data_IF_729039862557
#
_entry.id   IF_729039862557
#
_cell.length_a   1.000
_cell.length_b   1.000
_cell.length_c   1.000
_cell.angle_alpha   90.00
_cell.angle_beta   90.00
_cell.angle_gamma   90.00
#
_symmetry.space_group_name_H-M   'P 1'
#
loop_
_entity.id
_entity.type
_entity.pdbx_description
1 polymer ?
#
# COMPACT_ATOMS: atom_id res chain seq x y z
N UNK A 1 2.93 -0.16 11.10
CA UNK A 1 2.49 -0.09 9.47
C UNK A 1 3.52 1.02 9.13
N UNK A 2 3.82 0.53 7.66
CA UNK A 2 5.12 1.62 7.11
C UNK A 2 4.55 3.13 7.10
N UNK A 3 5.14 4.15 6.33
CA UNK A 3 4.59 5.35 6.13
C UNK A 3 5.44 5.52 4.60
N UNK A 4 4.74 6.84 4.12
CA UNK A 4 5.01 6.97 2.40
C UNK A 4 5.03 8.70 2.47
N UNK A 5 5.79 9.42 1.71
CA UNK A 5 5.94 10.61 1.34
C UNK A 5 6.66 11.18 0.22
N UNK A 6 5.78 11.62 -0.32
CA UNK A 6 6.26 11.92 -2.15
C UNK A 6 6.48 13.53 -2.32
N UNK A 7 6.90 13.80 -3.41
CA UNK A 7 6.92 15.51 -4.14
C UNK A 7 7.11 14.77 -5.55
N UNK A 8 6.23 15.23 -6.01
CA UNK A 8 6.05 15.01 -7.61
C UNK A 8 5.83 16.59 -8.63
N UNK A 9 6.17 16.01 -9.94
CA UNK A 9 6.23 17.96 -10.95
C UNK A 9 7.51 18.49 -9.96
N UNK A 10 8.48 18.44 -10.02
CA UNK A 10 9.94 18.66 -10.00
C UNK A 10 10.03 19.46 -11.69
N UNK A 11 10.41 20.60 -11.93
CA UNK A 11 10.92 21.42 -12.68
C UNK A 11 12.71 21.61 -13.05
N UNK A 12 13.11 21.89 -14.18
CA UNK A 12 14.14 22.14 -14.54
C UNK A 12 14.71 23.43 -14.31
N UNK A 13 15.67 23.65 -13.26
CA UNK A 13 15.94 24.95 -11.66
C UNK A 13 15.55 24.25 -10.81
N UNK A 14 14.60 23.49 -9.87
CA UNK A 14 14.47 23.32 -8.64
C UNK A 14 15.76 22.89 -7.90
N UNK A 15 15.59 23.13 -6.72
CA UNK A 15 16.82 22.69 -5.86
C UNK A 15 16.77 21.45 -5.56
N UNK A 16 16.90 20.48 -5.84
CA UNK A 16 17.14 19.48 -5.72
C UNK A 16 17.23 19.00 -4.31
N UNK A 17 18.42 19.35 -3.80
CA UNK A 17 19.02 19.04 -2.99
C UNK A 17 18.28 19.40 -1.66
N UNK A 18 17.59 20.88 -1.89
CA UNK A 18 17.33 21.29 -0.89
C UNK A 18 15.60 20.85 -0.30
N UNK A 19 14.93 20.19 -1.85
CA UNK A 19 13.61 19.64 -1.93
C UNK A 19 13.79 18.08 -1.12
N UNK A 20 15.42 17.39 -1.50
CA UNK A 20 15.35 16.12 -0.86
C UNK A 20 15.45 15.76 0.42
N UNK A 21 16.06 17.26 1.01
CA UNK A 21 16.41 17.58 2.36
C UNK A 21 14.97 17.52 3.24
N UNK A 22 13.95 18.61 2.53
CA UNK A 22 12.47 18.94 3.35
C UNK A 22 11.84 17.32 3.14
N UNK A 23 11.95 16.43 2.06
CA UNK A 23 11.18 15.35 2.14
C UNK A 23 11.84 14.10 3.54
N UNK A 24 13.27 14.08 3.22
CA UNK A 24 13.66 13.87 4.56
C UNK A 24 13.13 13.79 5.81
N UNK A 25 12.80 15.17 6.62
CA UNK A 25 12.42 16.35 7.03
C UNK A 25 10.71 15.78 7.73
N UNK A 26 10.35 15.78 6.70
CA UNK A 26 8.95 15.48 6.86
C UNK A 26 8.51 14.01 6.85
N UNK A 27 9.16 13.29 6.05
CA UNK A 27 8.76 11.73 6.36
C UNK A 27 9.64 11.24 7.51
N UNK A 28 10.49 11.85 8.37
CA UNK A 28 11.04 11.64 9.57
C UNK A 28 9.44 11.68 10.39
N UNK A 29 9.01 12.68 10.64
CA UNK A 29 7.46 13.15 11.11
C UNK A 29 7.08 11.70 11.80
N UNK A 30 6.82 10.77 9.92
CA UNK A 30 6.19 10.02 10.53
C UNK A 30 7.02 8.38 10.64
N UNK A 31 8.33 8.56 11.08
CA UNK A 31 9.17 7.22 11.37
C UNK A 31 8.80 6.50 13.16
N UNK A 32 8.18 6.80 13.21
CA UNK A 32 7.20 6.05 14.20
C UNK A 32 6.46 5.01 14.04
N UNK A 33 5.62 5.46 12.43
CA UNK A 33 5.05 4.48 11.72
C UNK A 33 6.25 3.09 11.26
N UNK A 34 7.27 3.21 10.94
CA UNK A 34 8.14 2.55 10.39
C UNK A 34 9.43 2.55 10.62
N UNK A 35 9.89 2.03 12.00
CA UNK A 35 11.10 2.02 12.82
C UNK A 35 12.19 1.55 12.01
N UNK A 36 12.23 0.56 11.11
CA UNK A 36 13.06 -0.09 10.86
C UNK A 36 14.03 0.49 9.70
N UNK A 37 13.87 0.79 8.47
CA UNK A 37 14.39 1.48 7.53
C UNK A 37 14.00 2.85 6.97
N UNK A 38 14.47 3.86 6.49
CA UNK A 38 14.33 4.82 6.03
C UNK A 38 14.75 4.24 4.44
N UNK A 39 14.26 4.94 3.35
CA UNK A 39 14.67 4.58 1.89
C UNK A 39 14.36 5.76 1.18
N UNK A 40 15.43 6.30 0.06
CA UNK A 40 14.76 7.69 -0.63
C UNK A 40 15.04 7.25 -1.99
N UNK A 41 14.62 7.63 -2.73
CA UNK A 41 14.67 7.50 -4.01
C UNK A 41 14.39 9.13 -4.98
N UNK A 42 15.68 9.26 -5.41
CA UNK A 42 15.31 11.07 -6.24
C UNK A 42 15.31 10.80 -7.14
N UNK A 43 14.98 11.82 -8.46
CA UNK A 43 15.58 12.31 -9.77
C UNK A 43 14.98 13.15 -10.00
N UNK A 44 15.27 14.02 -11.16
CA UNK A 44 14.72 15.54 -11.35
C UNK A 44 12.85 15.49 -11.18
N UNK A 45 12.22 14.80 -11.33
CA UNK A 45 10.99 15.04 -11.13
C UNK A 45 10.45 14.52 -10.15
N UNK A 46 11.24 13.43 -9.43
CA UNK A 46 10.05 13.08 -8.30
C UNK A 46 10.79 12.67 -7.03
N UNK A 47 10.78 12.99 -5.90
CA UNK A 47 11.21 12.07 -4.57
C UNK A 47 10.55 11.60 -4.05
N UNK A 48 10.65 10.49 -3.75
CA UNK A 48 10.05 9.51 -2.61
C UNK A 48 10.37 8.84 -1.79
N UNK A 49 9.81 8.87 -0.40
CA UNK A 49 10.30 8.57 0.34
C UNK A 49 9.71 7.22 1.27
N UNK A 50 10.59 6.49 1.51
CA UNK A 50 9.51 5.36 2.47
C UNK A 50 10.31 5.17 4.37
N UNK A 51 9.39 4.75 5.24
CA UNK A 51 9.58 4.41 6.65
C UNK A 51 9.30 2.99 6.63
N UNK A 52 10.05 2.10 7.11
CA UNK A 52 9.80 0.94 6.69
C UNK A 52 9.41 0.05 8.38
N UNK A 53 8.30 -0.54 8.74
CA UNK A 53 7.67 -1.74 9.24
C UNK A 53 8.31 -2.87 8.33
N UNK A 54 8.93 -3.62 8.81
CA UNK A 54 9.44 -4.91 8.00
C UNK A 54 8.81 -5.93 8.16
N UNK A 55 7.31 -6.52 7.60
CA UNK A 55 6.87 -7.28 7.72
C UNK A 55 6.89 -8.38 6.91
N UNK A 56 6.57 -8.52 5.62
CA UNK A 56 7.19 -9.42 4.57
C UNK A 56 8.44 -9.09 3.80
N UNK A 57 9.25 -10.12 3.82
CA UNK A 57 10.31 -9.96 3.28
C UNK A 57 11.59 -8.99 4.07
N UNK A 58 11.66 -9.35 5.36
CA UNK A 58 12.25 -8.29 5.89
C UNK A 58 13.70 -8.01 6.11
N UNK A 59 14.58 -8.92 5.35
CA UNK A 59 15.68 -8.78 4.48
C UNK A 59 15.78 -8.07 3.08
N UNK A 60 15.30 -8.61 2.43
CA UNK A 60 15.04 -7.93 0.59
C UNK A 60 13.73 -6.61 0.39
N UNK A 61 12.93 -7.11 1.01
CA UNK A 61 11.80 -5.96 0.11
C UNK A 61 12.46 -4.73 1.26
N UNK A 62 13.48 -3.43 0.85
CA UNK A 62 13.54 -2.24 0.83
C UNK A 62 12.87 -1.68 -0.10
N UNK A 63 12.40 -0.27 0.61
CA UNK A 63 11.49 0.32 -0.50
C UNK A 63 12.17 1.95 -0.42
N UNK A 64 11.68 2.53 -1.32
CA UNK A 64 10.75 2.24 -2.67
C UNK A 64 11.52 1.35 -3.47
N UNK A 65 10.03 0.44 -3.63
CA UNK A 65 10.64 -0.66 -4.89
C UNK A 65 10.82 -0.41 -6.31
N UNK A 66 11.89 -1.15 -6.64
CA UNK A 66 12.26 -0.67 -8.63
C UNK A 66 12.32 -1.80 -8.94
N UNK A 67 11.47 -1.46 -10.31
CA UNK A 67 11.22 -2.54 -11.11
C UNK A 67 13.01 -3.05 -11.73
N UNK A 68 12.99 -4.13 -12.60
CA UNK A 68 14.77 -4.16 -12.81
C UNK A 68 14.82 -3.21 -13.78
N UNK A 69 14.25 -2.78 -14.78
CA UNK A 69 14.95 -1.47 -15.55
C UNK A 69 14.93 -0.23 -15.34
N UNK A 70 14.76 -0.12 -13.81
CA UNK A 70 14.41 1.18 -13.50
C UNK A 70 13.12 2.31 -13.49
N UNK A 71 12.70 1.52 -14.24
CA UNK A 71 11.36 2.47 -15.21
C UNK A 71 10.08 2.22 -14.24
N UNK A 72 9.89 2.38 -13.12
CA UNK A 72 8.77 1.81 -12.15
C UNK A 72 9.92 2.05 -10.72
N UNK A 73 9.00 2.97 -10.05
CA UNK A 73 9.58 3.43 -8.42
C UNK A 73 8.03 3.72 -7.68
N UNK A 74 7.99 2.78 -6.80
CA UNK A 74 6.97 2.09 -5.99
C UNK A 74 7.05 2.43 -4.47
N UNK A 75 6.49 3.59 -3.98
CA UNK A 75 6.34 3.53 -2.51
C UNK A 75 5.07 2.76 -1.74
N UNK A 76 4.95 2.12 -1.09
CA UNK A 76 3.59 1.13 -0.48
C UNK A 76 3.50 1.10 1.19
N UNK A 77 2.77 1.90 1.55
CA UNK A 77 2.32 1.66 3.30
C UNK A 77 1.14 1.00 3.55
N UNK A 78 1.24 -0.55 3.16
CA UNK A 78 0.34 -1.69 3.37
C UNK A 78 0.62 -2.73 3.31
N UNK A 79 -0.52 -3.85 2.60
CA UNK A 79 0.30 -5.41 2.08
C UNK A 79 -1.17 -5.52 1.37
N UNK A 80 -0.66 -6.55 0.42
CA UNK A 80 -1.33 -7.11 -0.58
C UNK A 80 -1.73 -8.71 -0.18
N UNK A 81 -2.51 -9.00 -0.04
CA UNK A 81 -2.87 -10.49 0.26
C UNK A 81 -2.85 -11.57 -0.35
N UNK A 82 -3.48 -11.21 -1.89
CA UNK A 82 -3.12 -12.03 -2.97
C UNK A 82 -1.93 -11.86 -4.02
N UNK A 83 -1.15 -11.05 -2.92
CA UNK A 83 0.31 -11.02 -3.95
C UNK A 83 0.78 -12.39 -4.67
N UNK A 84 0.57 -13.60 -4.10
CA UNK A 84 1.15 -14.84 -4.82
C UNK A 84 -0.03 -15.51 -6.15
N UNK A 85 -1.24 -15.53 -6.31
CA UNK A 85 -2.33 -15.68 -7.27
C UNK A 85 -1.89 -14.27 -7.94
N UNK A 86 -2.03 -13.87 -7.91
CA UNK A 86 -1.86 -12.67 -9.21
C UNK A 86 -0.22 -12.47 -9.75
N UNK A 87 0.69 -12.86 -8.85
CA UNK A 87 2.11 -12.87 -9.90
C UNK A 87 2.24 -14.80 -10.49
N UNK A 88 1.26 -15.53 -10.21
CA UNK A 88 0.85 -16.36 -10.80
C UNK A 88 -0.14 -16.19 -12.57
N UNK A 89 -0.82 -15.70 -12.09
CA UNK A 89 -1.69 -14.93 -12.97
C UNK A 89 -0.85 -13.80 -14.11
N UNK A 90 0.27 -13.27 -13.97
CA UNK A 90 0.64 -12.74 -14.55
C UNK A 90 0.72 -12.86 -16.50
N UNK A 91 -0.08 -12.20 -17.19
CA UNK A 91 0.25 -12.22 -18.65
C UNK A 91 1.53 -11.77 -19.14
N UNK A 92 1.69 -10.98 -18.54
CA UNK A 92 3.44 -10.02 -18.84
C UNK A 92 4.00 -10.29 -18.13
N UNK A 93 5.47 -10.91 -18.58
CA UNK A 93 6.82 -11.49 -17.75
C UNK A 93 6.98 -9.87 -16.86
N UNK A 94 7.44 -10.38 -15.43
CA UNK A 94 7.95 -9.66 -14.64
C UNK A 94 9.07 -9.92 -14.19
N UNK A 95 10.05 -9.53 -13.62
CA UNK A 95 11.71 -9.74 -13.10
C UNK A 95 11.55 -9.75 -11.44
N UNK A 96 10.87 -9.96 -10.30
CA UNK A 96 10.86 -9.42 -8.93
C UNK A 96 11.87 -9.67 -8.71
N UNK A 97 12.33 -8.33 -8.06
CA UNK A 97 13.80 -7.80 -7.14
C UNK A 97 13.63 -8.78 -5.85
N UNK A 98 12.52 -8.21 -5.17
CA UNK A 98 12.09 -8.69 -4.02
C UNK A 98 11.20 -9.94 -3.60
N UNK A 99 11.05 -10.40 -2.43
CA UNK A 99 9.89 -11.50 -1.89
C UNK A 99 8.63 -10.62 -1.36
N UNK A 100 9.06 -8.88 -1.22
CA UNK A 100 7.77 -8.26 -1.12
C UNK A 100 6.46 -8.56 -1.69
N UNK A 101 5.37 -8.63 -0.82
CA UNK A 101 3.92 -8.87 -1.53
C UNK A 101 3.75 -7.88 -2.56
N UNK A 102 4.10 -6.66 -2.13
CA UNK A 102 3.55 -5.01 -2.66
C UNK A 102 4.48 -4.53 -4.27
N UNK A 103 5.45 -5.51 -4.54
CA UNK A 103 6.67 -5.33 -5.59
C UNK A 103 5.23 -5.80 -6.86
N UNK A 104 4.13 -6.83 -6.72
CA UNK A 104 2.91 -6.96 -7.68
C UNK A 104 2.82 -5.84 -8.14
N UNK A 105 2.47 -4.72 -7.49
CA UNK A 105 1.63 -3.39 -8.22
C UNK A 105 2.52 -3.06 -9.26
N UNK A 106 3.90 -3.16 -9.10
CA UNK A 106 4.98 -2.97 -10.08
C UNK A 106 4.43 -3.89 -11.44
N UNK A 107 4.77 -4.86 -11.05
CA UNK A 107 4.26 -5.69 -11.91
C UNK A 107 2.73 -5.68 -13.03
N UNK A 108 1.60 -5.37 -12.34
CA UNK A 108 0.36 -5.66 -12.81
C UNK A 108 0.03 -4.23 -13.44
N UNK A 109 1.13 -3.17 -13.07
CA UNK A 109 0.74 -1.77 -13.83
C UNK A 109 1.37 -1.87 -15.19
N UNK A 110 3.05 -2.68 -15.48
CA UNK A 110 3.67 -3.02 -16.63
C UNK A 110 2.51 -3.90 -17.72
N UNK A 111 1.65 -4.30 -16.62
CA UNK A 111 0.72 -5.16 -17.44
C UNK A 111 -0.61 -4.38 -18.28
N UNK A 112 -0.68 -3.28 -17.42
CA UNK A 112 -2.23 -2.57 -17.62
C UNK A 112 -1.05 -1.45 -19.04
N UNK A 113 -0.14 -1.55 -19.21
CA UNK A 113 0.62 0.08 -20.14
C UNK A 113 0.78 -1.07 -21.41
N UNK A 114 0.68 -2.44 -21.18
CA UNK A 114 1.01 -3.23 -21.82
C UNK A 114 -0.45 -3.25 -23.63
N UNK A 115 -1.15 -4.14 -22.24
CA UNK A 115 -2.79 -4.17 -22.61
C UNK A 115 -3.57 -3.09 -22.78
N UNK A 116 -2.78 -1.90 -22.48
CA UNK A 116 -3.88 -0.34 -22.65
C UNK A 116 -5.17 -0.60 -21.87
N UNK A 117 -5.28 -1.20 -20.82
CA UNK A 117 -6.14 -0.78 -19.72
C UNK A 117 -6.22 0.34 -18.75
N UNK A 118 -7.01 1.03 -18.65
CA UNK A 118 -7.18 1.78 -17.27
C UNK A 118 -6.17 1.31 -15.62
N UNK A 119 -5.83 1.84 -15.18
CA UNK A 119 -5.42 1.65 -13.86
C UNK A 119 -6.83 0.96 -12.78
N UNK A 120 -7.73 1.04 -13.19
CA UNK A 120 -9.03 0.79 -12.46
C UNK A 120 -9.01 -0.77 -12.53
N UNK A 121 -8.47 -0.79 -13.73
CA UNK A 121 -8.70 -3.14 -14.11
C UNK A 121 -7.89 -3.55 -13.04
N UNK A 122 -6.32 -3.08 -12.90
CA UNK A 122 -5.50 -4.04 -12.16
C UNK A 122 -5.84 -3.50 -10.57
N UNK A 123 -6.04 -2.06 -10.44
CA UNK A 123 -6.42 -1.77 -8.82
C UNK A 123 -7.39 -3.00 -7.90
N UNK A 124 -8.65 -3.02 -9.08
CA UNK A 124 -9.45 -3.73 -8.53
C UNK A 124 -9.48 -5.45 -8.43
N UNK A 125 -8.16 -5.98 -8.97
CA UNK A 125 -7.59 -7.03 -8.57
C UNK A 125 -6.82 -7.32 -7.03
N UNK A 126 -6.82 -6.15 -6.60
CA UNK A 126 -6.04 -5.94 -5.50
C UNK A 126 -6.91 -5.94 -4.00
N UNK A 127 -6.67 -7.29 -4.06
CA UNK A 127 -7.01 -7.45 -1.99
C UNK A 127 -5.82 -7.20 -1.12
N UNK A 128 -6.26 -6.56 -0.60
CA UNK A 128 -5.29 -5.63 0.29
C UNK A 128 -5.68 -4.48 1.16
N UNK A 129 -5.19 -3.86 1.98
CA UNK A 129 -4.76 -2.62 2.77
C UNK A 129 -3.93 -1.83 2.22
N UNK A 130 -4.43 -0.83 1.10
CA UNK A 130 -2.96 -0.22 0.98
C UNK A 130 -3.08 1.76 0.82
N UNK A 131 -1.86 1.76 0.75
CA UNK A 131 -2.07 3.11 0.00
C UNK A 131 -0.32 3.46 -0.76
N UNK A 132 0.03 3.90 -1.70
CA UNK A 132 0.89 3.54 -2.52
C UNK A 132 1.04 4.97 -3.35
N UNK A 133 2.07 5.23 -3.74
CA UNK A 133 2.82 6.25 -5.08
C UNK A 133 3.42 5.36 -5.70
N UNK A 134 3.29 5.20 -7.16
CA UNK A 134 4.46 4.86 -8.17
C UNK A 134 4.52 5.70 -9.23
N UNK A 135 5.94 6.23 -8.88
CA UNK A 135 6.45 6.93 -10.32
C UNK A 135 6.51 5.85 -11.28
N UNK A 136 6.43 6.38 -12.46
CA UNK A 136 6.53 5.87 -14.23
C UNK A 136 7.65 7.11 -14.68
N UNK A 137 8.89 6.63 -14.45
CA UNK A 137 9.99 7.61 -14.87
C UNK A 137 10.17 7.90 -16.41
N UNK A 138 9.67 6.86 -16.97
CA UNK A 138 9.55 7.15 -18.56
C UNK A 138 8.37 8.01 -19.32
N UNK A 139 7.07 7.80 -18.25
CA UNK A 139 6.13 8.44 -18.75
C UNK A 139 6.16 9.78 -17.89
N UNK A 140 7.16 10.00 -17.17
CA UNK A 140 6.84 11.37 -16.40
C UNK A 140 5.98 11.54 -15.48
N UNK A 141 5.41 11.00 -14.56
CA UNK A 141 4.55 10.69 -13.94
C UNK A 141 4.19 9.91 -13.00
N UNK A 142 3.40 10.42 -11.95
CA UNK A 142 2.72 9.49 -11.23
C UNK A 142 1.13 9.03 -10.88
N UNK A 143 1.11 7.74 -10.33
CA UNK A 143 0.24 7.11 -10.01
C UNK A 143 -0.21 6.96 -8.66
N UNK A 144 -1.05 7.24 -7.78
CA UNK A 144 -1.49 7.96 -6.69
C UNK A 144 -3.01 6.86 -6.17
N UNK A 145 -2.70 5.92 -5.50
CA UNK A 145 -3.76 5.15 -5.03
C UNK A 145 -4.09 4.61 -3.46
N UNK A 146 -5.31 4.60 -3.32
CA UNK A 146 -6.07 3.99 -1.96
C UNK A 146 -6.77 3.23 -1.97
N UNK A 147 -6.27 1.86 -1.08
CA UNK A 147 -7.74 1.22 -0.75
C UNK A 147 -9.26 1.22 -1.18
N UNK A 148 -9.67 0.30 -0.68
CA UNK A 148 -11.16 0.43 -1.12
C UNK A 148 -12.28 1.22 0.42
N UNK A 149 -11.48 0.78 1.42
CA UNK A 149 -12.33 1.08 2.96
C UNK A 149 -11.48 2.67 3.02
N UNK A 150 -10.28 2.32 2.57
CA UNK A 150 -9.03 3.58 3.33
C UNK A 150 -8.58 3.26 4.81
N UNK A 151 -8.45 2.08 5.09
CA UNK A 151 -7.97 1.47 6.18
C UNK A 151 -6.39 2.02 6.40
N UNK A 152 -5.46 1.99 4.91
CA UNK A 152 -4.58 2.52 5.31
C UNK A 152 -4.45 4.49 4.71
N UNK A 153 -3.91 5.10 5.96
CA UNK A 153 -4.17 6.55 5.48
C UNK A 153 -3.19 7.56 4.60
N UNK A 154 -3.90 8.29 3.94
CA UNK A 154 -3.29 9.00 2.57
C UNK A 154 -3.94 10.51 2.78
N UNK A 155 -2.77 11.20 2.94
CA UNK A 155 -3.12 12.78 2.19
C UNK A 155 -2.19 13.22 1.29
N UNK A 156 -2.80 14.24 0.66
CA UNK A 156 -2.41 14.83 -0.55
C UNK A 156 -2.79 16.58 -0.52
N UNK A 157 -1.86 17.31 -0.82
CA UNK A 157 -2.10 18.94 -1.05
C UNK A 157 -0.73 18.98 -2.40
N UNK A 158 -0.77 20.18 -2.92
CA UNK A 158 0.08 20.72 -3.20
C UNK A 158 0.71 22.45 -2.63
N UNK A 159 2.28 22.24 -2.93
CA UNK A 159 3.04 23.35 -2.23
C UNK A 159 2.63 24.69 -3.23
N UNK A 160 3.34 25.48 -2.62
CA UNK A 160 3.48 26.89 -2.69
C UNK A 160 4.02 27.34 -4.78
N UNK A 161 4.75 26.03 -4.99
CA UNK A 161 5.22 25.92 -6.35
C UNK A 161 4.34 25.25 -7.64
N UNK A 162 3.14 24.24 -7.01
CA UNK A 162 2.03 23.84 -7.17
C UNK A 162 2.49 22.30 -7.42
N UNK A 163 3.94 21.81 -6.97
CA UNK A 163 4.38 20.45 -6.56
C UNK A 163 3.38 19.40 -5.72
N UNK A 164 2.61 18.59 -6.50
CA UNK A 164 1.92 17.26 -6.04
C UNK A 164 3.11 16.71 -4.39
N UNK A 165 2.36 16.93 -3.43
CA UNK A 165 2.78 16.24 -2.52
C UNK A 165 1.74 15.62 -2.04
N UNK A 166 2.27 14.07 -1.22
CA UNK A 166 1.55 13.05 -0.74
C UNK A 166 2.26 12.50 0.56
N UNK A 167 1.71 12.11 1.42
CA UNK A 167 2.09 11.39 3.10
C UNK A 167 1.03 10.49 3.30
N UNK A 168 1.52 9.42 4.27
CA UNK A 168 0.87 9.03 4.78
C UNK A 168 0.40 9.57 6.14
N UNK A 169 0.44 10.81 6.94
CA UNK A 169 0.02 11.46 7.11
C UNK A 169 0.21 13.05 7.33
N UNK A 170 -1.18 13.65 7.68
CA UNK A 170 -1.56 15.05 7.45
C UNK A 170 -0.27 15.93 8.03
N UNK A 171 0.34 15.68 9.11
CA UNK A 171 1.24 16.74 9.83
C UNK A 171 2.93 16.32 8.54
N UNK A 172 3.03 15.69 8.28
CA UNK A 172 3.77 15.55 7.25
C UNK A 172 3.75 16.72 5.74
N UNK A 173 2.72 17.17 5.96
CA UNK A 173 2.24 18.28 4.71
C UNK A 173 2.20 19.45 5.08
N UNK A 174 1.47 19.43 6.59
CA UNK A 174 1.06 20.78 7.16
C UNK A 174 1.78 22.34 7.03
N UNK A 175 3.18 21.90 6.92
CA UNK A 175 3.90 23.23 6.89
C UNK A 175 4.43 23.27 5.40
N UNK A 176 4.34 22.43 4.64
CA UNK A 176 4.68 22.40 2.93
C UNK A 176 3.55 22.44 2.33
N UNK A 177 2.14 22.36 2.58
CA UNK A 177 1.21 22.37 1.71
C UNK A 177 0.11 23.25 1.81
N UNK A 178 -0.16 24.31 1.21
CA UNK A 178 -1.64 25.51 1.22
C UNK A 178 -2.85 24.85 1.66
N UNK A 179 -3.10 23.39 0.61
CA UNK A 179 -5.03 22.49 0.64
C UNK A 179 -4.32 21.25 0.77
N UNK A 180 -3.97 20.59 2.55
CA UNK A 180 -3.88 19.61 2.36
C UNK A 180 -5.51 18.88 2.98
N UNK A 181 -5.65 17.76 2.17
CA UNK A 181 -6.98 17.06 2.23
C UNK A 181 -6.70 15.41 2.40
N UNK A 182 -7.39 14.60 2.85
CA UNK A 182 -7.49 13.34 3.12
C UNK A 182 -7.97 12.77 1.76
N UNK A 183 -6.37 11.64 0.40
CA UNK A 183 -7.40 10.83 -0.32
C UNK A 183 -8.44 10.16 -0.09
N UNK A 184 -9.14 10.27 -0.80
CA UNK A 184 -10.07 8.95 -0.76
C UNK A 184 -10.24 7.90 -1.26
N UNK A 185 -10.46 6.82 -0.22
CA UNK A 185 -10.99 5.99 -0.38
C UNK A 185 -11.33 5.48 -1.97
N UNK A 186 -10.63 3.98 -2.30
CA UNK A 186 -11.00 3.39 -3.84
C UNK A 186 -11.21 4.33 -4.83
N UNK A 187 -10.23 5.27 -4.76
CA UNK A 187 -9.73 6.10 -5.71
C UNK A 187 -8.14 6.26 -6.42
N UNK A 188 -7.98 6.77 -7.36
CA UNK A 188 -6.51 6.32 -7.87
C UNK A 188 -6.51 8.37 -8.67
N UNK A 189 -5.05 8.73 -8.54
CA UNK A 189 -4.74 9.65 -9.55
C UNK A 189 -3.95 9.71 -10.29
N UNK A 190 -4.01 10.61 -11.15
CA UNK A 190 -2.88 10.63 -12.24
C UNK A 190 -2.51 12.18 -12.51
N UNK A 191 -1.22 11.87 -11.91
CA UNK A 191 -0.26 13.59 -12.34
C UNK A 191 -0.58 13.75 -13.51
N UNK A 192 -0.46 13.21 -14.43
CA UNK A 192 0.19 13.14 -15.93
C UNK A 192 -1.47 14.10 -16.66
N UNK A 193 -2.55 13.67 -16.08
CA UNK A 193 -4.23 14.25 -16.74
C UNK A 193 -4.15 15.12 -15.36
N UNK A 194 -3.88 15.04 -14.39
CA UNK A 194 -4.53 15.55 -13.38
C UNK A 194 -6.15 14.97 -12.60
N UNK A 195 -6.39 13.81 -13.21
CA UNK A 195 -7.69 13.19 -13.17
C UNK A 195 -7.46 12.45 -11.85
N UNK A 196 -8.16 12.11 -10.87
CA UNK A 196 -9.18 11.19 -9.89
C UNK A 196 -10.00 10.58 -10.29
N UNK A 197 -10.28 9.31 -10.17
CA UNK A 197 -10.93 8.65 -10.28
C UNK A 197 -11.42 7.66 -9.42
N UNK A 198 -13.04 7.68 -9.19
CA UNK A 198 -13.19 6.07 -8.47
C UNK A 198 -13.52 4.66 -9.11
N UNK A 199 -12.22 3.71 -8.74
CA UNK A 199 -12.25 2.93 -8.97
C UNK A 199 -13.39 1.85 -8.08
N UNK A 200 -13.43 1.81 -6.89
CA UNK A 200 -14.44 0.65 -6.65
C UNK A 200 -15.43 1.76 -5.92
N UNK A 201 -16.82 1.22 -6.29
CA UNK A 201 -18.00 1.11 -5.48
C UNK A 201 -18.04 0.24 -4.43
N UNK A 202 -19.03 0.51 -3.56
CA UNK A 202 -19.13 -0.40 -2.65
C UNK A 202 -20.73 -0.57 -3.11
N UNK A 203 -21.16 -1.94 -3.25
CA UNK A 203 -22.37 -2.68 -3.67
C UNK A 203 -23.37 -2.05 -2.86
N UNK A 204 -22.91 -2.78 -1.76
CA UNK A 204 -23.91 -2.10 -0.30
C UNK A 204 -24.41 -1.06 0.09
N UNK A 205 -23.70 0.11 -0.62
CA UNK A 205 -24.32 1.15 -0.61
C UNK A 205 -25.00 1.67 -1.06
N UNK A 206 -26.35 0.93 -1.96
CA UNK A 206 -27.07 1.27 -2.54
C UNK A 206 -28.47 -0.08 -1.77
N UNK A 207 -29.42 0.39 -1.54
CA UNK A 207 -30.20 -0.33 -0.85
C UNK A 207 -30.94 -1.27 -1.85
N UNK A 208 -31.34 -0.89 -2.26
CA UNK A 208 -32.17 -1.78 -3.48
C UNK A 208 -31.41 -2.56 -3.96
N UNK A 209 -29.89 -2.65 -4.38
CA UNK A 209 -29.30 -3.73 -4.63
C UNK A 209 -28.75 -5.10 -3.52
N UNK A 210 -29.19 -4.37 -2.52
CA UNK A 210 -28.91 -5.43 -1.01
C UNK A 210 -30.59 -6.26 -0.82
N UNK A 211 -31.28 -5.42 -0.89
CA UNK A 211 -33.07 -5.64 -0.60
C UNK A 211 -32.95 -7.20 -1.00
N UNK A 212 -33.57 -7.99 -0.33
CA UNK A 212 -33.59 -9.28 -0.49
C UNK A 212 -32.92 -10.62 -0.77
N UNK A 213 -31.70 -9.56 -0.31
CA UNK A 213 -30.94 -10.54 -0.29
C UNK A 213 -30.33 -11.59 1.24
N UNK A 214 -31.02 -12.54 1.26
CA UNK A 214 -30.53 -13.89 2.10
C UNK A 214 -28.90 -14.06 2.69
N UNK A 215 -29.06 -13.69 4.09
CA UNK A 215 -27.33 -14.29 4.02
C UNK A 215 -27.79 -14.73 5.41
N UNK A 216 -26.90 -16.35 5.68
CA UNK A 216 -26.83 -17.24 6.77
C UNK A 216 -25.92 -16.68 8.10
N UNK A 217 -26.02 -17.08 9.09
CA UNK A 217 -24.81 -17.23 10.26
C UNK A 217 -23.81 -17.44 9.60
N UNK A 218 -23.38 -18.63 8.61
CA UNK A 218 -22.48 -19.63 8.22
C UNK A 218 -21.81 -18.38 7.29
N UNK A 219 -22.88 -18.04 6.05
CA UNK A 219 -21.84 -17.17 5.10
C UNK A 219 -21.25 -15.99 6.09
N UNK A 220 -21.79 -15.28 7.13
CA UNK A 220 -20.70 -13.87 7.69
C UNK A 220 -19.44 -14.69 8.51
N UNK A 221 -20.20 -15.85 9.44
CA UNK A 221 -18.87 -16.69 9.78
C UNK A 221 -17.69 -16.87 8.80
N UNK A 222 -17.66 -17.37 7.46
CA UNK A 222 -16.73 -18.10 6.79
C UNK A 222 -16.12 -16.84 6.07
N UNK A 223 -16.86 -15.76 5.73
CA UNK A 223 -16.12 -14.57 5.01
C UNK A 223 -15.72 -13.82 6.47
N UNK A 224 -15.98 -13.48 7.40
CA UNK A 224 -15.18 -13.05 8.60
C UNK A 224 -13.90 -14.28 9.13
N UNK A 225 -13.88 -15.54 9.09
CA UNK A 225 -12.51 -16.11 9.23
C UNK A 225 -11.71 -16.02 8.01
N UNK A 226 -12.29 -16.13 6.96
CA UNK A 226 -11.59 -15.50 5.68
C UNK A 226 -10.80 -14.36 5.68
N UNK A 227 -11.20 -13.24 6.17
CA UNK A 227 -11.20 -11.87 6.62
C UNK A 227 -9.74 -11.66 7.72
N UNK A 228 -9.93 -12.03 8.77
CA UNK A 228 -8.82 -12.72 9.31
C UNK A 228 -7.81 -13.08 8.62
N UNK A 229 -7.81 -14.62 8.49
CA UNK A 229 -7.03 -15.64 7.94
C UNK A 229 -6.15 -14.87 7.28
N UNK A 230 -6.57 -14.18 6.17
CA UNK A 230 -5.42 -13.43 5.27
C UNK A 230 -4.88 -12.36 5.34
N UNK A 231 -5.36 -11.97 6.70
CA UNK A 231 -4.74 -10.82 6.99
C UNK A 231 -3.47 -11.60 8.36
N UNK A 232 -3.12 -12.83 8.31
CA UNK A 232 -2.37 -13.44 9.19
C UNK A 232 -0.76 -13.78 8.41
N UNK A 233 -0.95 -13.09 6.81
CA UNK A 233 0.04 -12.79 5.94
C UNK A 233 1.57 -12.48 6.64
N UNK A 234 2.49 -13.04 6.68
CA UNK A 234 3.57 -12.15 7.62
C UNK A 234 4.84 -13.00 7.62
N UNK A 235 6.25 -12.54 7.39
CA UNK A 235 7.51 -13.50 8.10
C UNK A 235 7.92 -12.94 9.34
N UNK A 236 6.66 -12.26 10.08
CA UNK A 236 7.94 -12.11 11.20
C UNK A 236 6.29 -12.16 12.51
N UNK A 237 6.97 -12.54 13.81
CA UNK A 237 5.99 -12.85 14.92
C UNK A 237 4.70 -11.42 14.79
N UNK A 238 3.26 -11.87 14.74
CA UNK A 238 2.21 -10.94 15.16
C UNK A 238 1.54 -11.33 16.42
N UNK A 239 0.85 -10.71 16.93
CA UNK A 239 -0.35 -10.55 18.48
C UNK A 239 -1.74 -10.05 18.01
N UNK A 240 -2.37 -10.29 18.96
CA UNK A 240 -3.62 -9.31 18.95
C UNK A 240 -4.15 -8.83 20.19
N UNK A 241 -4.85 -8.00 19.77
CA UNK A 241 -5.45 -6.92 20.58
C UNK A 241 -6.54 -7.05 21.25
N UNK A 242 -6.13 -7.59 22.40
CA UNK A 242 -7.61 -8.24 23.11
C UNK A 242 -8.08 -7.06 24.53
N UNK A 243 -8.99 -6.16 23.81
CA UNK A 243 -9.64 -5.46 24.43
C UNK A 243 -10.74 -6.21 25.80
N UNK A 244 -11.12 -7.66 25.32
CA UNK A 244 -12.29 -8.19 25.97
C UNK A 244 -13.46 -7.91 25.65
N UNK A 245 -13.51 -7.26 24.52
CA UNK A 245 -14.99 -6.91 23.64
C UNK A 245 -15.21 -8.37 22.89
N UNK A 246 -16.50 -8.48 22.80
CA UNK A 246 -16.78 -9.53 21.39
C UNK A 246 -15.86 -9.71 19.94
N UNK A 247 -15.84 -8.55 19.81
CA UNK A 247 -14.97 -8.61 18.53
C UNK A 247 -13.29 -8.71 18.71
N UNK A 248 -12.79 -8.16 19.15
CA UNK A 248 -11.62 -8.93 19.95
C UNK A 248 -11.45 -9.80 20.02
N UNK A 249 -12.30 -10.51 20.47
CA UNK A 249 -12.78 -12.09 21.00
C UNK A 249 -12.24 -12.87 20.22
N UNK A 250 -13.50 -12.66 19.08
CA UNK A 250 -13.82 -13.45 17.98
C UNK A 250 -12.78 -13.54 16.95
N UNK A 251 -11.78 -12.07 16.24
CA UNK A 251 -10.32 -11.88 15.87
C UNK A 251 -9.81 -12.99 16.74
N UNK A 252 -9.03 -12.72 18.00
CA UNK A 252 -8.53 -13.70 18.68
C UNK A 252 -8.48 -15.18 18.60
N UNK A 253 -9.89 -15.83 18.71
CA UNK A 253 -10.34 -17.09 18.27
C UNK A 253 -9.67 -17.80 16.89
N UNK A 254 -9.87 -16.63 15.94
CA UNK A 254 -10.03 -16.98 14.82
C UNK A 254 -8.27 -16.73 14.63
N UNK A 255 -7.35 -16.01 15.17
CA UNK A 255 -6.22 -16.24 14.49
C UNK A 255 -5.20 -17.12 15.47
N UNK A 256 -5.81 -17.69 16.56
CA UNK A 256 -5.52 -18.58 17.46
C UNK A 256 -5.61 -19.94 16.63
N UNK A 257 -6.03 -20.46 16.07
CA UNK A 257 -6.72 -21.46 14.88
C UNK A 257 -5.95 -21.68 13.84
N UNK A 258 -5.05 -20.38 13.34
CA UNK A 258 -4.14 -20.28 12.16
C UNK A 258 -2.74 -19.85 12.74
N UNK A 259 -2.50 -19.94 14.00
CA UNK A 259 -1.30 -19.30 14.79
C UNK A 259 0.10 -20.42 14.52
N UNK A 260 -0.60 -21.66 14.03
CA UNK A 260 0.48 -22.76 14.26
C UNK A 260 0.94 -22.98 12.82
N UNK A 261 0.47 -22.27 12.03
CA UNK A 261 0.66 -22.44 10.68
C UNK A 261 1.42 -21.02 9.88
N UNK A 262 2.11 -20.99 9.08
CA UNK A 262 2.56 -20.04 8.13
C UNK A 262 1.38 -20.31 7.15
N UNK A 263 1.02 -18.83 6.41
CA UNK A 263 0.05 -18.65 5.50
C UNK A 263 0.36 -18.30 4.33
N UNK A 264 2.27 -18.06 3.99
CA UNK A 264 3.42 -18.21 3.05
C UNK A 264 4.16 -18.60 3.55
N UNK A 265 4.67 -20.06 2.89
CA UNK A 265 5.96 -20.76 2.86
C UNK A 265 6.66 -20.14 2.00
N UNK A 266 7.68 -19.49 2.58
CA UNK A 266 8.90 -18.28 1.69
C UNK A 266 9.95 -19.16 2.22
N UNK A 267 11.23 -19.60 1.45
CA UNK A 267 12.46 -20.40 1.02
C UNK A 267 13.44 -19.61 1.67
N UNK A 268 13.05 -18.16 1.70
CA UNK A 268 14.07 -17.22 2.33
C UNK A 268 13.51 -16.53 3.60
N UNK A 269 12.51 -16.93 4.63
CA UNK A 269 12.18 -16.93 5.72
C UNK A 269 12.99 -17.69 6.57
N UNK A 270 13.15 -17.31 7.75
CA UNK A 270 13.94 -18.03 8.75
C UNK A 270 12.74 -18.70 9.67
N UNK A 271 12.72 -20.28 9.90
CA UNK A 271 11.99 -21.12 10.59
C UNK A 271 11.78 -20.73 11.89
N UNK A 272 10.35 -20.08 12.11
CA UNK A 272 10.16 -19.70 13.34
C UNK A 272 8.83 -19.94 13.92
N UNK A 273 8.92 -20.48 14.64
CA UNK A 273 7.22 -21.19 15.53
C UNK A 273 6.34 -20.12 15.75
N UNK A 274 5.26 -19.36 15.48
CA UNK A 274 4.64 -18.74 15.95
C UNK A 274 3.57 -19.14 17.33
N UNK A 275 4.09 -18.00 18.03
CA UNK A 275 3.23 -18.10 19.86
C UNK A 275 2.51 -16.59 19.39
N UNK A 276 1.25 -17.06 19.38
CA UNK A 276 0.29 -15.99 19.13
C UNK A 276 0.50 -15.20 20.94
N UNK A 277 0.34 -14.23 20.83
CA UNK A 277 0.59 -12.99 21.61
C UNK A 277 -0.88 -12.43 21.73
N UNK A 278 -1.31 -12.20 23.15
CA UNK A 278 -2.24 -11.16 23.03
C UNK A 278 -1.99 -10.37 23.92
N UNK A 279 -2.44 -8.69 23.79
CA UNK A 279 -2.27 -7.58 24.57
C UNK A 279 -3.46 -6.67 25.35
#
# INVERSE_FOLDING_TARGET
MCSIFGIFGLQPGDDATTLRRQALECSQRQRHRGPDWSGVFVDERAILVHERLAIVDPAGGSQPLLSEDGGLVLAVNGEIYNHQALKAELRVPYAFQTASDCEVVNALYREHKADGSGPSAFLERLNGIFAFALWNRDGGHAIIARDPIGVVPLYWGHDREGRLRVASEMKALADTCADVAQFPPGHWYDSATGTLTQYYRRPWRDYDAVEGVEVTLDDVREAFEAAVHRQLMTDVPYGVLLSGGLDSSLVAAVAARYARHRIEDSDRSEAWWPRLHSF
#
